data_IF_933422328063
#
_entry.id   IF_933422328063
#
_cell.length_a   1.000
_cell.length_b   1.000
_cell.length_c   1.000
_cell.angle_alpha   90.00
_cell.angle_beta   90.00
_cell.angle_gamma   90.00
#
_symmetry.space_group_name_H-M   'P 1'
#
loop_
_entity.id
_entity.type
_entity.pdbx_description
1 polymer ?
#
# COMPACT_ATOMS: atom_id res chain seq x y z
N UNK A 1 16.47 19.40 8.75
CA UNK A 1 15.53 19.67 9.32
C UNK A 1 16.29 20.24 10.27
N UNK A 2 15.25 21.27 11.42
CA UNK A 2 15.52 21.77 12.54
C UNK A 2 15.22 20.69 13.53
N UNK A 3 15.72 20.66 14.87
CA UNK A 3 15.72 19.99 15.41
C UNK A 3 14.48 20.84 16.75
N UNK A 4 13.62 20.29 17.16
CA UNK A 4 12.17 20.93 17.63
C UNK A 4 12.20 20.37 19.14
N UNK A 5 13.17 19.57 19.84
CA UNK A 5 13.15 19.40 20.94
C UNK A 5 13.14 20.47 22.05
N UNK A 6 13.68 21.68 21.82
CA UNK A 6 13.35 22.34 22.86
C UNK A 6 12.41 23.51 22.70
N UNK A 7 11.65 23.19 21.32
CA UNK A 7 10.30 23.87 21.41
C UNK A 7 8.90 22.87 21.69
N UNK A 8 9.51 21.41 21.72
CA UNK A 8 8.53 20.71 22.43
C UNK A 8 8.28 20.59 23.51
N UNK A 9 9.33 20.60 24.20
CA UNK A 9 9.77 20.97 26.04
C UNK A 9 9.09 22.24 26.48
N UNK A 10 9.43 23.49 25.52
CA UNK A 10 8.79 24.88 25.90
C UNK A 10 7.27 24.71 26.11
N UNK A 11 6.87 23.98 25.21
CA UNK A 11 5.41 23.63 24.81
C UNK A 11 4.41 23.23 25.73
N UNK A 12 5.53 21.91 26.75
CA UNK A 12 5.30 20.76 27.06
C UNK A 12 4.34 19.58 26.38
N UNK A 13 5.09 19.44 24.91
CA UNK A 13 4.44 18.38 23.94
C UNK A 13 5.54 17.28 24.09
N UNK A 14 4.89 16.02 24.75
CA UNK A 14 5.54 14.99 25.52
C UNK A 14 5.24 13.65 25.06
N UNK A 15 6.29 12.85 24.57
CA UNK A 15 6.06 11.46 23.59
C UNK A 15 5.18 10.86 24.03
N UNK A 16 4.37 10.54 25.58
CA UNK A 16 3.55 10.15 25.89
C UNK A 16 2.18 10.71 25.51
N UNK A 17 2.01 11.70 24.56
CA UNK A 17 0.64 12.23 24.45
C UNK A 17 0.58 11.42 22.65
N UNK A 18 1.27 10.56 22.36
CA UNK A 18 1.82 10.23 20.98
C UNK A 18 1.68 8.59 21.48
N UNK A 19 1.36 7.78 20.00
CA UNK A 19 1.78 6.42 20.14
C UNK A 19 2.89 6.25 19.64
N UNK A 20 3.99 5.55 20.30
CA UNK A 20 5.63 5.37 20.27
C UNK A 20 5.85 5.53 19.05
N UNK A 21 5.92 4.73 17.86
CA UNK A 21 5.85 4.87 16.57
C UNK A 21 5.84 5.81 16.06
N UNK A 22 4.79 6.70 16.11
CA UNK A 22 4.97 8.09 15.64
C UNK A 22 5.69 9.08 15.82
N UNK A 23 5.90 9.03 17.67
CA UNK A 23 6.97 9.47 17.85
C UNK A 23 8.69 9.09 17.41
N UNK A 24 8.83 7.53 17.24
CA UNK A 24 9.84 7.62 17.25
C UNK A 24 10.44 7.84 15.67
N UNK A 25 9.14 7.86 14.75
CA UNK A 25 9.49 7.91 13.77
C UNK A 25 9.91 9.30 13.45
N UNK A 26 8.96 10.15 14.03
CA UNK A 26 9.68 11.83 13.91
C UNK A 26 10.85 12.03 14.93
N UNK A 27 11.24 10.63 15.38
CA UNK A 27 12.60 11.53 15.60
C UNK A 27 13.87 10.94 15.14
N UNK A 28 15.03 11.12 15.32
CA UNK A 28 16.26 10.97 14.86
C UNK A 28 17.22 11.06 16.09
N UNK A 29 18.31 10.07 16.48
CA UNK A 29 19.37 10.36 17.66
C UNK A 29 18.97 10.91 18.41
N UNK A 30 17.59 10.56 19.07
CA UNK A 30 17.27 10.89 20.32
C UNK A 30 17.15 12.79 20.55
N UNK A 31 16.28 13.29 19.19
CA UNK A 31 16.07 14.45 18.69
C UNK A 31 15.05 14.52 18.15
N UNK A 32 13.74 15.76 18.45
CA UNK A 32 12.48 15.56 17.60
C UNK A 32 12.58 16.49 16.56
N UNK A 33 12.08 15.95 15.32
CA UNK A 33 12.41 16.52 14.16
C UNK A 33 11.02 17.00 13.79
N UNK A 34 9.85 16.58 13.84
CA UNK A 34 8.48 16.60 13.56
C UNK A 34 7.63 16.50 14.94
N UNK A 35 6.69 16.55 14.67
CA UNK A 35 5.03 16.85 15.29
C UNK A 35 4.20 15.85 14.76
N UNK A 36 3.93 14.60 15.28
CA UNK A 36 3.28 13.59 14.63
C UNK A 36 1.50 14.46 14.34
N UNK A 37 1.06 14.18 13.68
CA UNK A 37 -0.12 15.37 13.20
C UNK A 37 -1.48 14.31 12.91
N UNK A 38 -1.18 13.01 12.45
CA UNK A 38 -1.99 12.16 12.00
C UNK A 38 -0.80 10.59 11.75
N UNK A 39 -1.75 9.53 11.59
CA UNK A 39 -0.76 8.35 11.01
C UNK A 39 -2.10 7.55 10.38
N UNK A 40 -1.07 7.26 9.23
CA UNK A 40 -2.39 6.38 8.14
C UNK A 40 -1.79 4.68 8.20
N UNK A 41 -2.49 3.56 7.83
CA UNK A 41 -2.33 2.45 8.05
C UNK A 41 -3.03 1.95 6.21
N UNK A 42 -2.42 1.36 5.88
CA UNK A 42 -2.76 0.46 4.79
C UNK A 42 -3.34 -0.83 4.88
N UNK A 43 -4.70 -0.50 3.95
CA UNK A 43 -5.79 -1.48 4.16
C UNK A 43 -6.01 -2.07 2.56
N UNK A 44 -6.97 -3.44 2.35
CA UNK A 44 -7.17 -3.88 1.09
C UNK A 44 -8.35 -3.86 0.73
N UNK A 45 -9.28 -2.92 0.15
CA UNK A 45 -10.30 -3.06 -0.44
C UNK A 45 -10.61 -3.80 -1.44
N UNK A 46 -11.76 -4.08 -0.95
CA UNK A 46 -12.43 -5.25 -2.76
C UNK A 46 -14.02 -5.29 -2.49
N UNK A 47 -14.29 -5.43 -4.40
CA UNK A 47 -15.47 -4.92 -4.81
C UNK A 47 -16.05 -6.33 -4.24
N UNK A 48 -17.19 -6.50 -3.76
CA UNK A 48 -18.19 -8.01 -3.23
C UNK A 48 -18.94 -8.02 -4.47
N UNK A 49 -19.90 -7.32 -5.35
CA UNK A 49 -20.30 -7.63 -6.22
C UNK A 49 -19.44 -8.35 -7.44
N UNK A 50 -18.32 -7.73 -7.63
CA UNK A 50 -17.12 -8.42 -8.77
C UNK A 50 -16.70 -9.52 -8.27
N UNK A 51 -16.51 -9.51 -6.94
CA UNK A 51 -16.16 -11.49 -6.39
C UNK A 51 -17.27 -12.16 -6.27
N UNK A 52 -18.40 -12.00 -6.27
CA UNK A 52 -19.99 -12.78 -6.22
C UNK A 52 -19.74 -13.08 -7.75
N UNK A 53 -19.41 -12.36 -8.84
CA UNK A 53 -19.42 -12.30 -10.41
C UNK A 53 -18.26 -13.47 -10.32
N UNK A 54 -16.81 -12.99 -10.04
CA UNK A 54 -16.21 -14.19 -9.99
C UNK A 54 -16.39 -15.46 -9.56
N UNK A 55 -17.05 -15.61 -8.89
CA UNK A 55 -17.40 -16.51 -7.69
C UNK A 55 -16.28 -17.06 -6.42
N UNK A 56 -16.11 -15.49 -6.16
CA UNK A 56 -15.08 -16.04 -4.91
C UNK A 56 -16.02 -15.71 -3.94
N UNK A 57 -15.30 -16.24 -2.46
CA UNK A 57 -15.73 -16.43 -1.32
C UNK A 57 -16.06 -14.39 -0.71
N UNK A 58 -17.20 -13.81 -0.54
CA UNK A 58 -17.59 -12.30 -0.29
C UNK A 58 -16.39 -12.50 1.03
N UNK A 59 -16.65 -13.54 1.75
CA UNK A 59 -16.35 -13.34 3.60
C UNK A 59 -14.93 -14.06 3.77
N UNK A 60 -13.78 -14.68 2.80
CA UNK A 60 -12.84 -14.66 2.06
C UNK A 60 -11.68 -13.80 1.35
N UNK A 61 -11.37 -12.59 2.06
CA UNK A 61 -10.60 -11.78 0.94
C UNK A 61 -9.05 -12.21 0.60
N UNK A 62 -8.72 -11.77 0.28
CA UNK A 62 -7.12 -12.21 0.33
C UNK A 62 -5.95 -12.38 1.49
N UNK A 63 -5.92 -13.30 2.15
CA UNK A 63 -4.68 -13.31 3.62
C UNK A 63 -3.55 -13.51 3.04
N UNK A 64 -3.05 -14.26 1.80
CA UNK A 64 -1.80 -14.58 1.07
C UNK A 64 -1.35 -13.73 0.12
N UNK A 65 -0.11 -13.53 -0.10
CA UNK A 65 0.33 -13.17 -1.34
C UNK A 65 -0.11 -14.05 -2.77
N UNK A 66 -0.13 -15.42 -2.48
CA UNK A 66 -0.83 -16.02 -3.84
C UNK A 66 -2.01 -15.59 -3.97
N UNK A 67 -2.65 -15.45 -2.79
CA UNK A 67 -4.52 -15.45 -3.16
C UNK A 67 -4.39 -13.75 -3.82
N UNK A 68 -3.66 -12.93 -3.36
CA UNK A 68 -3.44 -11.64 -4.31
C UNK A 68 -3.13 -11.56 -5.70
N UNK A 69 -2.26 -12.72 -6.03
CA UNK A 69 -1.62 -12.94 -7.63
C UNK A 69 -2.94 -14.07 -8.24
N UNK A 70 -3.67 -14.53 -7.47
CA UNK A 70 -4.76 -15.52 -8.20
C UNK A 70 -5.69 -15.24 -8.93
N UNK A 71 -6.12 -14.25 -7.57
CA UNK A 71 -7.53 -13.59 -7.66
C UNK A 71 -8.12 -12.36 -8.33
N UNK A 72 -7.08 -11.49 -8.49
CA UNK A 72 -7.32 -10.67 -9.79
C UNK A 72 -6.72 -11.34 -11.07
N UNK A 73 -6.87 -12.36 -11.14
CA UNK A 73 -7.14 -12.86 -12.85
C UNK A 73 -8.32 -13.38 -13.20
N UNK A 74 -8.99 -13.57 -11.78
CA UNK A 74 -10.23 -13.87 -12.21
C UNK A 74 -11.62 -12.93 -11.99
N UNK A 75 -10.84 -11.65 -11.38
CA UNK A 75 -11.42 -9.86 -11.47
C UNK A 75 -10.93 -9.57 -12.76
N UNK A 76 -10.21 -9.68 -13.63
CA UNK A 76 -9.87 -9.18 -14.44
C UNK A 76 -10.34 -9.09 -16.24
N UNK A 77 -10.89 -8.30 -16.38
CA UNK A 77 -12.42 -8.37 -17.43
C UNK A 77 -11.58 -8.08 -19.16
N UNK A 78 -11.91 -8.37 -20.17
CA UNK A 78 -10.98 -7.95 -21.36
C UNK A 78 -12.24 -8.05 -22.13
N UNK A 79 -12.02 -7.00 -23.61
CA UNK A 79 -12.70 -7.27 -24.60
C UNK A 79 -11.67 -7.11 -25.62
N UNK A 80 -12.07 -8.67 -26.59
CA UNK A 80 -10.83 -8.56 -27.57
C UNK A 80 -9.17 -8.37 -26.79
N UNK A 81 -8.45 -7.60 -27.03
CA UNK A 81 -7.06 -7.04 -26.81
C UNK A 81 -7.35 -5.82 -26.14
N UNK A 82 -8.45 -5.28 -25.63
CA UNK A 82 -8.98 -4.17 -24.77
C UNK A 82 -9.35 -4.70 -23.00
N UNK A 83 -8.34 -4.06 -22.10
CA UNK A 83 -9.04 -4.61 -20.72
C UNK A 83 -10.01 -3.31 -20.63
N UNK A 84 -11.15 -4.12 -19.79
CA UNK A 84 -12.31 -3.24 -19.32
C UNK A 84 -12.36 -2.84 -18.00
N UNK A 85 -11.51 -3.82 -17.12
CA UNK A 85 -11.48 -3.62 -15.60
C UNK A 85 -10.19 -4.75 -15.72
N UNK A 86 -9.49 -4.02 -14.57
CA UNK A 86 -7.86 -5.09 -13.91
C UNK A 86 -8.73 -5.25 -12.61
N UNK A 87 -8.18 -6.40 -11.70
CA UNK A 87 -8.61 -7.50 -10.79
C UNK A 87 -7.82 -6.59 -9.19
N UNK A 88 -6.67 -5.94 -10.12
CA UNK A 88 -5.54 -5.69 -9.25
C UNK A 88 -4.46 -4.75 -10.17
N UNK A 89 -3.92 -3.45 -9.31
CA UNK A 89 -2.67 -2.82 -9.56
C UNK A 89 -2.30 -2.60 -8.66
N UNK A 90 -1.08 -3.35 -8.36
CA UNK A 90 -0.06 -2.91 -7.19
C UNK A 90 0.40 -1.47 -6.97
N UNK A 91 0.73 -0.42 -7.89
CA UNK A 91 1.36 1.13 -7.98
C UNK A 91 0.01 1.69 -8.62
N UNK A 92 -0.96 1.28 -8.53
CA UNK A 92 -2.04 2.16 -8.66
C UNK A 92 -2.37 3.72 -7.88
N UNK A 93 -2.29 4.73 -8.29
CA UNK A 93 -1.99 5.75 -6.99
C UNK A 93 -1.12 6.09 -6.09
N UNK A 94 -0.36 4.96 -6.26
CA UNK A 94 0.96 5.05 -5.08
C UNK A 94 2.38 4.63 -5.75
N UNK A 95 1.94 4.53 -7.21
CA UNK A 95 3.67 4.67 -8.00
C UNK A 95 5.11 5.50 -7.51
N UNK A 96 5.84 5.11 -7.27
CA UNK A 96 7.04 5.76 -6.98
C UNK A 96 8.28 5.12 -8.14
N UNK A 97 9.46 6.15 -7.80
CA UNK A 97 10.46 5.29 -8.91
C UNK A 97 11.13 3.85 -8.84
N UNK A 98 11.01 4.04 -7.00
CA UNK A 98 11.62 2.79 -6.60
C UNK A 98 10.26 1.53 -6.25
N UNK A 99 9.17 2.13 -6.85
CA UNK A 99 8.23 0.72 -6.84
C UNK A 99 7.95 0.76 -8.80
N UNK A 100 8.94 0.96 -8.97
CA UNK A 100 8.83 0.25 -10.42
C UNK A 100 9.77 -0.41 -10.25
N UNK A 101 11.21 0.22 -9.75
CA UNK A 101 12.40 -0.26 -9.51
C UNK A 101 12.06 -1.98 -8.85
N UNK A 102 11.25 -1.93 -7.99
CA UNK A 102 11.16 -3.24 -7.13
C UNK A 102 10.30 -3.84 -8.11
N UNK A 103 9.26 -3.72 -9.04
CA UNK A 103 8.71 -4.14 -9.83
C UNK A 103 9.30 -5.03 -11.00
N UNK A 104 10.44 -3.94 -11.92
CA UNK A 104 11.15 -4.47 -12.32
C UNK A 104 12.02 -5.50 -12.24
N UNK A 105 12.37 -5.88 -10.84
CA UNK A 105 12.47 -7.34 -10.72
C UNK A 105 12.00 -8.17 -10.93
N UNK A 106 12.02 -9.29 -10.05
CA UNK A 106 11.64 -10.47 -10.12
C UNK A 106 9.86 -10.86 -10.41
N UNK A 107 9.31 -9.65 -9.60
CA UNK A 107 7.68 -9.44 -9.52
C UNK A 107 7.10 -8.99 -10.71
N UNK A 108 7.66 -8.58 -11.41
CA UNK A 108 7.15 -7.35 -12.96
C UNK A 108 7.15 -8.15 -13.94
N UNK A 109 8.00 -9.65 -13.81
CA UNK A 109 8.23 -10.69 -15.17
C UNK A 109 6.95 -11.31 -15.75
N UNK A 110 5.56 -11.18 -14.37
CA UNK A 110 4.59 -12.01 -14.72
C UNK A 110 3.96 -10.66 -15.45
N UNK A 111 4.03 -9.74 -15.34
CA UNK A 111 3.21 -8.42 -16.43
C UNK A 111 3.54 -8.78 -17.62
N UNK A 112 4.79 -8.58 -18.13
CA UNK A 112 5.25 -8.60 -19.17
C UNK A 112 4.75 -9.99 -19.84
N UNK A 113 4.67 -11.05 -19.46
CA UNK A 113 3.85 -12.17 -20.04
C UNK A 113 2.55 -12.09 -21.09
N UNK A 114 2.19 -11.33 -20.73
CA UNK A 114 0.38 -10.75 -21.33
C UNK A 114 1.16 -10.20 -22.77
N UNK A 115 1.97 -9.71 -23.33
CA UNK A 115 2.08 -9.23 -24.45
C UNK A 115 3.28 -9.72 -25.60
N UNK A 116 3.29 -10.89 -25.37
CA UNK A 116 3.60 -11.89 -26.25
C UNK A 116 2.72 -13.01 -26.70
N UNK A 117 1.88 -13.16 -26.44
CA UNK A 117 0.72 -13.61 -27.34
C UNK A 117 -0.65 -13.24 -27.75
#
# INVERSE_FOLDING_TARGET
>A
MTDLSDYAEKDSVTKDQYYPFAWDESSYNGKLYAIPISAGDRLLFYNKDEFKEAGLDLNKPPTTMDQLEEYPDKLTKKDGSRFKQLGFAPWLGQGWLYTWGWESSKWGKVFLKILAL
#
